data_IF_112348591884
#
_entry.id   IF_112348591884
#
_cell.length_a   1.000
_cell.length_b   1.000
_cell.length_c   1.000
_cell.angle_alpha   90.00
_cell.angle_beta   90.00
_cell.angle_gamma   90.00
#
_symmetry.space_group_name_H-M   'P 1'
#
loop_
_entity.id
_entity.type
_entity.pdbx_description
1 polymer ?
#
# COMPACT_ATOMS: atom_id res chain seq x y z
N UNK A 1 -49.77 -22.76 9.47
CA UNK A 1 -49.58 -22.29 8.03
C UNK A 1 -47.88 -21.43 8.80
N UNK A 2 -46.74 -22.19 8.85
CA UNK A 2 -45.21 -21.85 9.29
C UNK A 2 -44.87 -21.72 8.28
N UNK A 3 -43.92 -21.38 8.21
CA UNK A 3 -43.30 -19.93 8.12
C UNK A 3 -42.24 -19.31 7.35
N UNK A 4 -42.24 -18.22 7.27
CA UNK A 4 -41.16 -17.61 6.52
C UNK A 4 -39.88 -17.39 7.00
N UNK A 5 -39.23 -18.50 6.41
CA UNK A 5 -37.74 -18.60 6.78
C UNK A 5 -37.05 -17.42 6.39
N UNK A 6 -36.75 -16.78 7.18
CA UNK A 6 -35.35 -16.08 6.83
C UNK A 6 -34.28 -16.22 6.59
N UNK A 7 -33.79 -16.72 5.08
CA UNK A 7 -32.48 -17.23 4.94
C UNK A 7 -31.17 -16.68 5.13
N UNK A 8 -30.73 -16.53 6.16
CA UNK A 8 -29.43 -15.68 6.55
C UNK A 8 -28.43 -16.02 6.10
N UNK A 9 -28.37 -15.56 4.73
CA UNK A 9 -27.19 -15.48 4.00
C UNK A 9 -25.93 -15.16 5.00
N UNK A 10 -25.08 -16.31 5.18
CA UNK A 10 -24.00 -15.69 6.32
C UNK A 10 -23.04 -14.75 5.42
N UNK A 11 -23.38 -13.70 6.02
CA UNK A 11 -22.40 -12.61 5.63
C UNK A 11 -20.51 -13.15 5.92
N UNK A 12 -20.20 -13.53 4.62
CA UNK A 12 -18.73 -13.87 4.37
C UNK A 12 -18.51 -12.30 4.99
N UNK A 13 -17.58 -12.21 6.70
CA UNK A 13 -16.86 -11.48 7.04
C UNK A 13 -15.40 -11.32 6.44
N UNK A 14 -15.61 -10.24 5.43
CA UNK A 14 -14.38 -9.78 4.70
C UNK A 14 -13.48 -9.22 5.66
N UNK A 15 -13.04 -9.40 6.68
CA UNK A 15 -12.25 -9.23 7.34
C UNK A 15 -10.64 -8.65 6.40
N UNK A 16 -10.11 -7.20 5.89
CA UNK A 16 -9.23 -7.60 5.23
C UNK A 16 -8.26 -8.59 5.47
N UNK A 17 -7.59 -9.48 4.30
CA UNK A 17 -6.84 -10.15 4.43
C UNK A 17 -5.29 -9.41 5.09
N UNK A 18 -5.54 -7.88 4.27
CA UNK A 18 -4.54 -7.34 4.83
C UNK A 18 -3.86 -6.99 6.47
N UNK A 19 -4.90 -7.44 7.01
CA UNK A 19 -4.60 -7.16 8.68
C UNK A 19 -3.35 -8.82 9.00
N UNK A 20 -3.83 -9.75 9.12
CA UNK A 20 -3.52 -10.63 9.17
C UNK A 20 -1.78 -11.09 8.85
N UNK A 21 -1.72 -10.80 7.56
CA UNK A 21 0.24 -10.84 7.21
C UNK A 21 0.68 -9.88 7.84
N UNK A 22 0.16 -8.60 8.28
CA UNK A 22 1.28 -7.94 9.00
C UNK A 22 0.79 -7.84 9.86
N UNK A 23 0.23 -8.93 10.83
CA UNK A 23 0.32 -9.18 12.65
C UNK A 23 1.46 -10.34 12.69
N UNK A 24 1.54 -10.85 11.44
CA UNK A 24 2.61 -11.88 11.40
C UNK A 24 4.09 -11.96 11.36
N UNK A 25 4.23 -10.67 10.63
CA UNK A 25 5.64 -10.15 10.80
C UNK A 25 6.33 -9.49 11.67
N UNK A 26 5.14 -8.80 12.61
CA UNK A 26 5.78 -7.82 13.54
C UNK A 26 6.39 -8.92 14.94
N UNK A 27 6.29 -10.37 14.74
CA UNK A 27 6.62 -10.77 16.56
C UNK A 27 8.01 -10.62 17.12
N UNK A 28 9.47 -10.42 16.40
CA UNK A 28 10.27 -10.49 16.68
C UNK A 28 11.34 -9.33 16.01
N UNK A 29 11.13 -8.22 16.65
CA UNK A 29 12.17 -7.23 16.46
C UNK A 29 12.95 -7.29 17.21
N UNK A 30 14.10 -7.34 16.82
CA UNK A 30 15.33 -7.36 18.06
C UNK A 30 15.87 -6.08 18.73
N UNK A 31 16.34 -5.97 20.08
CA UNK A 31 16.94 -4.41 20.17
C UNK A 31 17.91 -3.79 18.90
N UNK A 32 18.73 -4.66 18.84
CA UNK A 32 19.22 -4.19 18.07
C UNK A 32 18.83 -3.92 17.01
N UNK A 33 18.16 -4.16 15.96
CA UNK A 33 17.25 -4.25 14.73
C UNK A 33 16.56 -2.55 15.25
N UNK A 34 15.86 -2.44 16.28
CA UNK A 34 14.78 -1.23 16.68
C UNK A 34 16.05 -0.25 16.59
N UNK A 35 17.33 -0.24 17.12
CA UNK A 35 18.18 0.84 17.33
C UNK A 35 18.57 1.62 16.04
N UNK A 36 19.06 0.13 15.45
CA UNK A 36 19.74 0.45 13.86
C UNK A 36 19.02 1.24 13.18
N UNK A 37 17.18 0.83 12.91
CA UNK A 37 16.00 1.52 12.38
C UNK A 37 16.28 3.04 13.42
N UNK A 38 16.24 3.30 14.08
CA UNK A 38 16.11 4.89 14.88
C UNK A 38 17.79 5.12 14.28
N UNK A 39 19.22 5.15 14.04
CA UNK A 39 20.06 5.47 13.97
C UNK A 39 19.43 5.98 12.56
N UNK A 40 19.16 5.11 11.35
CA UNK A 40 19.16 5.28 10.15
C UNK A 40 18.22 6.65 9.81
N UNK A 41 17.10 6.44 10.89
CA UNK A 41 15.83 7.54 10.23
C UNK A 41 16.38 8.60 10.97
N UNK A 42 17.58 8.96 12.34
CA UNK A 42 18.20 10.17 12.58
C UNK A 42 18.99 10.74 11.97
N UNK A 43 19.90 9.59 11.15
CA UNK A 43 21.29 9.92 10.44
C UNK A 43 20.80 10.87 9.15
N UNK A 44 19.31 10.40 8.51
CA UNK A 44 18.70 10.81 7.74
C UNK A 44 18.08 12.52 7.48
N UNK A 45 18.10 12.54 9.17
CA UNK A 45 17.49 14.37 8.82
C UNK A 45 18.63 15.33 8.82
N UNK A 46 17.78 16.38 8.53
CA UNK A 46 18.28 18.15 8.43
C UNK A 46 19.08 18.23 9.46
N UNK A 47 18.01 17.86 10.56
CA UNK A 47 18.16 18.11 11.83
C UNK A 47 19.45 17.51 12.46
N UNK A 48 20.03 16.85 12.22
CA UNK A 48 21.31 16.18 12.64
C UNK A 48 22.25 16.42 12.38
N UNK A 49 22.25 16.82 11.15
CA UNK A 49 23.36 17.15 9.81
C UNK A 49 23.81 18.22 10.86
N UNK A 50 22.89 19.20 10.80
CA UNK A 50 23.19 20.88 11.49
C UNK A 50 23.54 20.91 13.07
N UNK A 51 23.01 20.03 13.62
CA UNK A 51 23.84 19.56 15.34
C UNK A 51 25.00 19.19 15.04
N UNK A 52 25.69 18.32 13.84
CA UNK A 52 26.45 17.52 13.56
C UNK A 52 27.97 18.23 13.15
N UNK A 53 27.50 19.62 12.25
CA UNK A 53 28.28 20.40 12.12
C UNK A 53 28.51 21.80 13.25
N UNK A 54 27.54 21.95 13.63
CA UNK A 54 27.57 22.75 14.85
C UNK A 54 28.95 22.12 15.92
N UNK A 55 28.48 20.57 16.31
CA UNK A 55 29.27 19.98 17.16
C UNK A 55 31.12 19.86 16.78
N UNK A 56 30.67 19.91 15.32
CA UNK A 56 32.31 19.98 14.79
C UNK A 56 33.34 21.32 14.76
N UNK A 57 32.46 22.44 14.63
CA UNK A 57 32.69 23.44 15.19
C UNK A 57 33.07 24.06 16.52
N UNK A 58 32.14 23.82 17.47
CA UNK A 58 32.50 23.92 18.49
C UNK A 58 33.66 23.07 19.35
N UNK A 59 33.89 21.72 18.56
CA UNK A 59 35.08 21.17 18.73
C UNK A 59 36.36 21.85 18.05
N UNK A 60 36.37 21.98 17.25
CA UNK A 60 37.21 23.05 16.60
C UNK A 60 38.00 24.52 17.33
N UNK A 61 36.57 24.98 17.76
CA UNK A 61 37.24 26.21 18.62
C UNK A 61 37.05 25.94 19.90
N UNK A 62 36.92 24.47 20.71
CA UNK A 62 37.34 24.78 22.00
C UNK A 62 38.92 24.70 21.84
N UNK A 63 39.53 23.65 21.09
CA UNK A 63 40.67 23.08 20.67
C UNK A 63 41.86 24.00 20.22
N UNK A 64 41.52 24.72 19.05
CA UNK A 64 41.87 25.47 19.09
C UNK A 64 42.16 27.32 19.35
N UNK A 65 41.06 27.92 19.72
CA UNK A 65 40.86 29.13 20.33
C UNK A 65 41.04 29.39 21.66
N UNK A 66 40.39 28.08 22.21
CA UNK A 66 40.40 27.74 24.25
C UNK A 66 41.45 26.95 24.50
N UNK A 67 41.79 25.83 24.09
CA UNK A 67 43.04 25.26 24.64
C UNK A 67 44.26 25.47 24.00
N UNK A 68 44.19 25.94 22.88
CA UNK A 68 45.34 25.71 21.71
C UNK A 68 46.40 27.11 22.35
N UNK A 69 45.89 29.00 22.44
CA UNK A 69 46.79 29.16 23.60
C UNK A 69 47.22 29.35 24.68
N UNK A 70 47.25 28.01 25.33
CA UNK A 70 47.21 27.65 26.56
C UNK A 70 48.08 26.26 26.99
N UNK A 71 48.55 26.17 25.37
CA UNK A 71 49.89 24.64 25.24
C UNK A 71 48.94 23.63 25.54
N UNK A 72 47.26 23.17 26.14
CA UNK A 72 47.26 22.19 26.61
C UNK A 72 46.06 21.82 25.64
N UNK A 73 45.98 21.60 24.24
CA UNK A 73 45.34 21.56 22.71
C UNK A 73 45.20 20.43 23.11
N UNK A 74 44.44 19.18 23.17
CA UNK A 74 43.94 18.10 23.38
C UNK A 74 43.82 17.51 21.74
N UNK A 75 43.62 18.03 21.06
CA UNK A 75 43.06 17.81 19.51
C UNK A 75 44.27 18.93 18.95
N UNK A 76 45.77 19.28 18.31
CA UNK A 76 46.28 20.65 17.97
C UNK A 76 45.38 19.95 16.20
N UNK A 77 45.77 21.16 15.67
CA UNK A 77 44.98 20.55 14.38
C UNK A 77 46.96 20.04 13.90
N UNK A 78 46.55 19.08 13.29
CA UNK A 78 45.13 18.66 11.86
C UNK A 78 44.50 18.03 12.83
N UNK A 79 43.68 17.65 13.83
CA UNK A 79 42.23 16.79 14.18
C UNK A 79 42.55 15.55 14.14
N UNK A 80 43.97 14.72 14.56
CA UNK A 80 43.66 13.33 14.38
C UNK A 80 42.95 13.00 14.85
N UNK A 81 42.43 12.74 16.74
CA UNK A 81 41.02 12.08 16.79
C UNK A 81 40.30 12.37 16.33
N UNK A 82 39.40 13.34 15.98
CA UNK A 82 38.20 13.91 15.32
C UNK A 82 38.37 12.93 14.17
N UNK A 83 39.75 13.16 13.52
CA UNK A 83 39.33 12.22 12.20
C UNK A 83 39.13 11.02 12.25
N UNK A 84 39.71 10.33 13.31
CA UNK A 84 39.78 8.72 13.33
C UNK A 84 38.60 8.71 14.07
N UNK A 85 37.92 9.43 14.84
CA UNK A 85 36.73 9.03 14.71
C UNK A 85 35.56 8.97 14.31
N UNK A 86 35.19 10.20 13.18
CA UNK A 86 34.45 10.41 12.25
C UNK A 86 35.00 9.18 11.24
N UNK A 87 36.20 8.77 10.96
CA UNK A 87 36.33 7.11 10.14
C UNK A 87 35.54 6.11 10.85
N UNK A 88 35.61 5.88 12.04
CA UNK A 88 34.66 4.92 12.59
C UNK A 88 33.38 4.76 12.74
N UNK A 89 32.91 6.24 12.61
CA UNK A 89 31.67 6.44 12.69
C UNK A 89 30.85 6.44 11.26
N UNK A 90 31.91 6.71 10.40
CA UNK A 90 31.28 6.75 8.95
C UNK A 90 31.15 5.09 8.58
N UNK A 91 32.45 4.03 8.66
CA UNK A 91 32.49 2.73 8.40
C UNK A 91 31.09 1.83 8.96
N UNK A 92 30.87 2.75 10.25
CA UNK A 92 29.81 1.54 11.36
C UNK A 92 28.61 2.08 10.45
N UNK A 93 28.32 3.56 9.96
CA UNK A 93 26.93 4.02 9.51
C UNK A 93 26.70 2.90 7.56
N UNK A 94 27.41 2.55 7.11
CA UNK A 94 26.98 1.91 5.59
C UNK A 94 26.63 0.60 5.66
N UNK A 95 26.98 -0.18 7.15
CA UNK A 95 26.05 -1.55 7.36
C UNK A 95 25.02 -1.73 7.81
N UNK A 96 24.69 -0.62 8.88
CA UNK A 96 23.52 -0.24 9.70
C UNK A 96 22.21 0.44 8.52
N UNK A 97 22.78 1.31 7.49
CA UNK A 97 22.04 1.61 6.56
C UNK A 97 21.51 0.62 5.65
N UNK A 98 22.39 -0.35 5.07
CA UNK A 98 22.18 -1.06 4.65
C UNK A 98 21.45 -2.52 5.34
N UNK A 99 21.35 -2.37 6.66
CA UNK A 99 20.68 -3.89 7.62
C UNK A 99 19.00 -3.03 7.48
N UNK A 100 18.76 -1.99 7.09
CA UNK A 100 17.42 -1.14 7.76
C UNK A 100 16.81 -1.42 6.35
N UNK A 101 17.58 -0.76 4.71
CA UNK A 101 17.39 -0.78 3.71
C UNK A 101 17.40 -2.07 3.55
N UNK A 102 17.33 -3.27 3.49
CA UNK A 102 16.95 -4.73 3.33
C UNK A 102 15.60 -5.43 3.98
N UNK A 103 15.69 -4.65 5.52
CA UNK A 103 14.45 -4.72 5.95
C UNK A 103 13.46 -4.07 5.64
N UNK A 104 13.51 -3.02 5.15
CA UNK A 104 12.41 -1.83 4.00
C UNK A 104 12.35 -3.01 3.14
N UNK A 105 13.19 -3.15 2.10
CA UNK A 105 12.94 -4.08 1.37
C UNK A 105 12.05 -5.13 1.10
N UNK A 106 12.68 -6.16 2.43
CA UNK A 106 11.61 -7.30 2.56
C UNK A 106 10.23 -7.19 2.99
N UNK A 107 9.74 -5.65 3.61
CA UNK A 107 8.43 -5.06 4.07
C UNK A 107 7.71 -5.09 2.48
N UNK A 108 8.60 -3.82 1.76
CA UNK A 108 7.79 -3.36 0.44
C UNK A 108 7.27 -4.61 -0.84
N UNK A 109 8.08 -6.22 -0.28
CA UNK A 109 8.13 -7.33 -1.45
C UNK A 109 6.93 -7.79 -0.96
N UNK A 110 6.79 -7.72 0.31
CA UNK A 110 5.61 -8.65 0.80
C UNK A 110 3.75 -7.65 0.59
N UNK A 111 4.21 -6.06 0.68
CA UNK A 111 3.64 -5.39 0.55
C UNK A 111 3.03 -5.41 -1.10
N UNK A 112 3.77 -5.73 -2.13
CA UNK A 112 4.08 -5.67 -3.56
C UNK A 112 2.94 -7.10 -3.63
N UNK A 113 3.28 -8.32 -2.93
CA UNK A 113 2.92 -9.23 -3.22
C UNK A 113 1.68 -9.67 -2.91
N UNK A 114 1.27 -8.62 -1.73
CA UNK A 114 -0.44 -8.82 -1.04
C UNK A 114 -1.04 -8.10 -2.23
N UNK A 115 -0.47 -6.78 -2.77
CA UNK A 115 -1.44 -6.05 -3.44
C UNK A 115 -1.23 -6.08 -4.74
N UNK A 116 -0.63 -7.30 -5.51
CA UNK A 116 -0.77 -8.45 -6.65
C UNK A 116 -2.10 -9.32 -6.27
N UNK A 117 -2.25 -10.05 -5.39
CA UNK A 117 -2.76 -10.64 -5.18
C UNK A 117 -4.30 -10.04 -4.77
N UNK A 118 -4.52 -9.07 -4.28
CA UNK A 118 -5.82 -8.35 -4.37
C UNK A 118 -6.36 -8.04 -5.73
N UNK A 119 -5.45 -7.22 -6.14
CA UNK A 119 -5.99 -7.21 -7.44
C UNK A 119 -5.89 -8.01 -8.56
N UNK A 120 -4.97 -9.23 -8.48
CA UNK A 120 -5.88 -10.63 -9.41
C UNK A 120 -7.27 -10.89 -8.74
N UNK A 121 -7.12 -11.17 -7.74
CA UNK A 121 -8.69 -11.51 -6.86
C UNK A 121 -9.80 -9.99 -7.24
N UNK A 122 -9.68 -9.20 -7.84
CA UNK A 122 -10.48 -8.09 -7.78
C UNK A 122 -10.95 -8.12 -9.62
N UNK A 123 -9.74 -8.69 -10.56
CA UNK A 123 -9.89 -8.87 -11.67
C UNK A 123 -11.13 -9.71 -12.02
N UNK A 124 -10.79 -11.18 -11.09
CA UNK A 124 -11.54 -12.42 -11.22
C UNK A 124 -13.19 -12.01 -10.87
N UNK A 125 -13.88 -11.17 -9.65
CA UNK A 125 -14.93 -10.75 -9.70
C UNK A 125 -15.23 -9.63 -10.91
N UNK A 126 -14.65 -9.07 -10.85
CA UNK A 126 -15.54 -7.79 -12.40
C UNK A 126 -15.32 -8.79 -13.31
N UNK A 127 -14.63 -9.94 -14.39
CA UNK A 127 -15.06 -10.62 -14.61
C UNK A 127 -16.52 -11.91 -14.70
N UNK A 128 -16.42 -12.31 -13.39
CA UNK A 128 -17.72 -13.01 -12.86
C UNK A 128 -19.07 -12.19 -12.81
N UNK A 129 -18.54 -10.52 -12.45
CA UNK A 129 -19.76 -9.69 -12.49
C UNK A 129 -20.13 -9.15 -13.78
N UNK A 130 -19.56 -9.61 -14.68
CA UNK A 130 -19.48 -8.94 -16.15
C UNK A 130 -20.37 -10.27 -16.96
N UNK A 131 -19.67 -11.29 -16.77
CA UNK A 131 -20.51 -12.56 -17.05
C UNK A 131 -22.10 -12.24 -16.77
N UNK A 132 -22.24 -12.70 -15.48
CA UNK A 132 -23.67 -12.46 -14.73
C UNK A 132 -24.19 -10.91 -15.68
N UNK A 133 -23.74 -9.59 -15.49
CA UNK A 133 -24.56 -8.84 -16.31
C UNK A 133 -24.60 -9.00 -17.61
N UNK A 134 -23.78 -9.91 -18.53
CA UNK A 134 -24.52 -10.25 -19.51
C UNK A 134 -25.50 -11.06 -19.82
N UNK A 135 -25.55 -11.99 -18.93
CA UNK A 135 -26.69 -13.23 -18.66
C UNK A 135 -27.89 -12.77 -18.45
N UNK A 136 -27.49 -11.35 -17.41
CA UNK A 136 -29.07 -10.45 -17.44
C UNK A 136 -29.88 -9.40 -18.33
N UNK A 137 -28.67 -9.35 -19.04
CA UNK A 137 -28.64 -8.26 -20.37
C UNK A 137 -29.49 -9.31 -21.44
N UNK A 138 -28.83 -10.30 -21.83
CA UNK A 138 -29.64 -10.97 -23.13
C UNK A 138 -31.10 -11.97 -22.68
N UNK A 139 -31.09 -11.94 -21.20
CA UNK A 139 -32.76 -12.25 -20.78
C UNK A 139 -33.84 -11.02 -20.87
N UNK A 140 -33.51 -10.09 -20.69
CA UNK A 140 -33.90 -8.85 -20.73
C UNK A 140 -34.14 -8.23 -22.22
N UNK A 141 -33.20 -8.37 -22.84
CA UNK A 141 -33.73 -8.41 -24.46
C UNK A 141 -34.40 -9.49 -24.95
N UNK A 142 -34.43 -10.34 -24.70
CA UNK A 142 -35.18 -11.60 -25.20
C UNK A 142 -37.09 -11.48 -24.84
N UNK A 143 -37.10 -10.97 -23.36
CA UNK A 143 -38.63 -10.65 -22.84
C UNK A 143 -38.68 -9.51 -23.51
N UNK A 144 -37.79 -8.47 -23.87
CA UNK A 144 -38.41 -6.79 -25.17
C UNK A 144 -38.36 -7.53 -26.54
N UNK A 145 -37.65 -8.57 -26.73
CA UNK A 145 -38.30 -8.77 -28.16
C UNK A 145 -39.22 -9.72 -28.30
N UNK A 146 -39.67 -10.54 -27.31
CA UNK A 146 -41.24 -11.36 -27.60
C UNK A 146 -42.56 -10.78 -27.04
N UNK A 147 -42.06 -9.55 -26.26
CA UNK A 147 -43.14 -8.10 -26.29
C UNK A 147 -43.37 -7.65 -27.39
N UNK A 148 -42.19 -7.60 -28.35
CA UNK A 148 -42.15 -6.63 -29.53
C UNK A 148 -43.19 -7.09 -30.36
N UNK A 149 -42.79 -8.84 -30.89
CA UNK A 149 -43.40 -9.39 -31.29
C UNK A 149 -44.85 -9.71 -31.39
N UNK A 150 -45.15 -9.76 -29.74
CA UNK A 150 -47.01 -9.61 -29.04
C UNK A 150 -47.75 -8.16 -29.79
N UNK A 151 -46.87 -7.48 -29.73
CA UNK A 151 -47.39 -6.11 -30.23
C UNK A 151 -47.79 -5.82 -32.10
N UNK A 152 -47.14 -6.38 -32.71
CA UNK A 152 -47.07 -6.75 -33.87
C UNK A 152 -48.15 -7.32 -34.41
N UNK A 153 -48.28 -8.81 -33.78
CA UNK A 153 -49.49 -9.80 -33.93
C UNK A 153 -50.80 -9.09 -33.97
N UNK A 154 -50.81 -8.39 -32.56
CA UNK A 154 -52.19 -7.86 -31.68
C UNK A 154 -52.84 -6.78 -32.70
N UNK A 155 -51.44 -6.16 -33.98
CA UNK A 155 -51.52 -4.56 -35.03
C UNK A 155 -52.19 -5.67 -35.95
N UNK A 156 -51.42 -6.74 -36.35
CA UNK A 156 -51.86 -7.20 -37.80
C UNK A 156 -53.00 -7.90 -37.45
N UNK A 157 -53.62 -8.04 -36.81
CA UNK A 157 -55.05 -9.14 -36.11
C UNK A 157 -56.15 -7.55 -36.05
N UNK A 158 -55.37 -6.33 -35.63
CA UNK A 158 -56.41 -5.68 -36.01
C UNK A 158 -56.71 -5.23 -37.23
N UNK A 159 -55.60 -5.17 -38.15
CA UNK A 159 -55.43 -4.35 -39.41
C UNK A 159 -56.47 -5.68 -40.16
N UNK A 160 -56.13 -6.70 -40.20
CA UNK A 160 -57.36 -7.90 -40.71
C UNK A 160 -58.95 -7.89 -40.30
N UNK A 161 -58.97 -7.72 -38.89
CA UNK A 161 -60.20 -7.13 -38.55
C UNK A 161 -60.91 -5.38 -39.03
N UNK A 162 -60.27 -4.94 -39.43
CA UNK A 162 -60.88 -3.53 -40.01
C UNK A 162 -60.62 -3.72 -41.78
N UNK A 163 -59.96 -4.44 -42.26
CA UNK A 163 -60.11 -5.13 -43.83
C UNK A 163 -61.27 -5.66 -43.80
N UNK A 164 -61.71 -6.87 -43.17
CA UNK A 164 -62.79 -7.43 -43.29
C UNK A 164 -63.99 -7.09 -43.14
N UNK A 165 -63.96 -6.14 -42.15
CA UNK A 165 -65.36 -4.66 -41.40
C UNK A 165 -65.69 -3.73 -43.00
N UNK A 166 -64.28 -3.57 -43.37
CA UNK A 166 -64.86 -2.48 -44.84
C UNK A 166 -65.45 -3.45 -46.25
N UNK A 167 -65.35 -4.67 -45.96
CA UNK A 167 -65.60 -5.35 -47.48
C UNK A 167 -67.25 -5.97 -47.15
N UNK A 168 -67.82 -5.28 -46.51
CA UNK A 168 -69.32 -5.79 -46.48
C UNK A 168 -70.45 -4.43 -46.85
#
# INVERSE_FOLDING_TARGET
>A
MSPRTDSAVPRKDWSPVTQDILAVSQHNVTLGQRLADRIAVFGGSWTFILLFLAFLLAWAVLNTEILGPRNQAFDPYPYIFLNLFLSMLAALQAPVIMMSQNRQSQRDRLHAANDYAVNLKAEIEIRELHEKLDALRERDWAALAAQQQQQIDMLTHLMERSTRGDRV
#
